data_IF_026030227865
#
_entry.id   IF_026030227865
#
_cell.length_a   1.000
_cell.length_b   1.000
_cell.length_c   1.000
_cell.angle_alpha   90.00
_cell.angle_beta   90.00
_cell.angle_gamma   90.00
#
_symmetry.space_group_name_H-M   'P 1'
#
loop_
_entity.id
_entity.type
_entity.pdbx_description
1 polymer ?
#
# COMPACT_ATOMS: atom_id res chain seq x y z
N UNK A 1 -0.63 7.94 -54.36
CA UNK A 1 -1.09 8.05 -55.89
C UNK A 1 -2.13 7.05 -55.76
N UNK A 2 -2.62 6.83 -57.13
CA UNK A 2 -4.27 6.97 -56.35
C UNK A 2 -4.85 5.67 -57.08
N UNK A 3 -5.95 5.38 -56.17
CA UNK A 3 -6.86 4.28 -56.88
C UNK A 3 -7.49 4.52 -58.15
N UNK A 4 -7.95 3.82 -58.88
CA UNK A 4 -9.61 3.85 -59.16
C UNK A 4 -10.77 2.74 -58.85
N UNK A 5 -11.75 3.17 -58.43
CA UNK A 5 -13.11 2.45 -58.75
C UNK A 5 -13.42 2.10 -60.63
N UNK A 6 -14.08 0.68 -60.52
CA UNK A 6 -15.24 0.78 -61.08
C UNK A 6 -15.77 -0.85 -61.83
N UNK A 7 -16.95 -1.34 -60.46
CA UNK A 7 -18.21 -0.99 -61.16
C UNK A 7 -18.62 -2.19 -62.85
N UNK A 8 -19.46 -3.11 -62.65
CA UNK A 8 -20.19 -3.24 -63.71
C UNK A 8 -21.41 -3.96 -62.83
N UNK A 9 -23.17 -3.91 -62.66
CA UNK A 9 -23.88 -4.40 -62.75
C UNK A 9 -24.17 -5.12 -64.21
N UNK A 10 -24.57 -6.28 -64.07
CA UNK A 10 -25.38 -6.58 -65.56
C UNK A 10 -26.53 -7.90 -64.62
N UNK A 11 -27.48 -7.31 -65.23
CA UNK A 11 -29.11 -8.22 -64.97
C UNK A 11 -29.02 -8.61 -66.59
N UNK A 12 -29.82 -9.96 -65.77
CA UNK A 12 -30.16 -10.99 -66.55
C UNK A 12 -31.86 -11.44 -66.51
N UNK A 13 -32.69 -10.89 -66.89
CA UNK A 13 -34.42 -11.41 -66.65
C UNK A 13 -34.53 -12.74 -67.45
N UNK A 14 -34.83 -13.36 -66.81
CA UNK A 14 -35.13 -14.50 -67.49
C UNK A 14 -36.49 -15.32 -67.23
N UNK A 15 -37.92 -15.17 -67.61
CA UNK A 15 -38.88 -15.77 -67.10
C UNK A 15 -38.91 -17.52 -67.39
N UNK A 16 -39.73 -18.29 -66.53
CA UNK A 16 -39.94 -19.10 -67.14
C UNK A 16 -41.19 -20.20 -66.22
N UNK A 17 -42.44 -19.92 -66.53
CA UNK A 17 -43.83 -20.25 -65.51
C UNK A 17 -43.45 -21.76 -65.63
N UNK A 18 -43.37 -22.10 -64.66
CA UNK A 18 -43.48 -23.90 -64.00
C UNK A 18 -44.43 -24.11 -63.02
N UNK A 19 -45.39 -24.82 -63.30
CA UNK A 19 -46.30 -25.83 -63.08
C UNK A 19 -46.61 -25.40 -60.99
N UNK A 20 -47.38 -24.65 -60.82
CA UNK A 20 -47.94 -24.41 -59.25
C UNK A 20 -47.98 -26.12 -58.39
N UNK A 21 -48.23 -26.97 -59.12
CA UNK A 21 -48.51 -28.20 -58.77
C UNK A 21 -47.37 -29.43 -58.23
N UNK A 22 -46.08 -28.80 -58.74
CA UNK A 22 -45.27 -29.87 -57.98
C UNK A 22 -44.20 -29.08 -57.13
N UNK A 23 -44.43 -27.99 -56.60
CA UNK A 23 -44.04 -27.46 -55.43
C UNK A 23 -44.37 -27.57 -54.47
N UNK A 24 -45.55 -28.06 -54.16
CA UNK A 24 -46.26 -28.36 -52.83
C UNK A 24 -45.98 -29.85 -52.44
N UNK A 25 -45.58 -30.26 -52.90
CA UNK A 25 -44.90 -31.77 -52.93
C UNK A 25 -43.38 -31.97 -52.24
N UNK A 26 -42.75 -31.54 -52.98
CA UNK A 26 -41.29 -30.27 -52.64
C UNK A 26 -41.27 -29.99 -50.87
N UNK A 27 -42.12 -29.04 -50.92
CA UNK A 27 -42.45 -28.71 -49.75
C UNK A 27 -43.04 -28.94 -48.36
N UNK A 28 -43.78 -30.39 -48.60
CA UNK A 28 -44.42 -31.17 -47.51
C UNK A 28 -43.32 -32.26 -47.44
N UNK A 29 -42.52 -32.53 -48.06
CA UNK A 29 -40.94 -33.63 -48.47
C UNK A 29 -40.06 -32.80 -46.98
N UNK A 30 -39.73 -31.39 -47.59
CA UNK A 30 -38.44 -30.92 -46.91
C UNK A 30 -38.95 -29.94 -45.43
N UNK A 31 -40.09 -30.08 -45.31
CA UNK A 31 -41.33 -30.07 -43.82
C UNK A 31 -40.93 -30.66 -42.74
N UNK A 32 -40.88 -32.54 -43.16
CA UNK A 32 -40.79 -33.55 -42.66
C UNK A 32 -39.11 -33.77 -42.46
N UNK A 33 -38.37 -32.94 -42.77
CA UNK A 33 -37.01 -32.84 -43.00
C UNK A 33 -35.91 -32.37 -41.11
N UNK A 34 -37.16 -31.25 -41.52
CA UNK A 34 -36.91 -30.05 -40.56
C UNK A 34 -37.52 -30.72 -39.02
N UNK A 35 -37.74 -31.76 -38.49
CA UNK A 35 -38.18 -31.73 -37.35
C UNK A 35 -36.93 -31.26 -36.34
N UNK A 36 -36.60 -30.53 -35.01
CA UNK A 36 -36.11 -30.19 -34.70
C UNK A 36 -35.55 -31.32 -34.24
N UNK A 37 -34.13 -31.89 -34.23
CA UNK A 37 -33.53 -33.21 -33.70
C UNK A 37 -33.51 -31.92 -32.28
N UNK A 38 -34.43 -32.27 -31.43
CA UNK A 38 -34.04 -32.50 -29.89
C UNK A 38 -32.90 -32.99 -29.54
N UNK A 39 -32.08 -31.96 -29.75
CA UNK A 39 -30.93 -32.57 -29.23
C UNK A 39 -31.21 -32.21 -27.83
N UNK A 40 -31.39 -33.66 -27.37
CA UNK A 40 -31.20 -33.49 -25.57
C UNK A 40 -30.28 -33.32 -25.19
N UNK A 41 -30.01 -32.04 -24.23
CA UNK A 41 -28.44 -31.66 -23.73
C UNK A 41 -28.13 -33.38 -22.73
N UNK A 42 -27.00 -33.68 -23.53
CA UNK A 42 -26.44 -35.27 -22.64
C UNK A 42 -26.18 -34.28 -21.55
N UNK A 43 -27.20 -34.53 -20.58
CA UNK A 43 -26.61 -34.38 -18.99
C UNK A 43 -25.82 -35.44 -18.62
N UNK A 44 -24.93 -36.00 -19.12
CA UNK A 44 -23.90 -37.00 -18.42
C UNK A 44 -23.39 -36.61 -17.24
N UNK A 45 -22.49 -36.97 -16.77
CA UNK A 45 -21.84 -36.76 -15.37
C UNK A 45 -20.86 -35.30 -15.68
N UNK A 46 -21.02 -34.63 -14.85
CA UNK A 46 -20.43 -33.17 -14.86
C UNK A 46 -20.09 -32.61 -13.59
N UNK A 47 -18.45 -32.60 -13.14
CA UNK A 47 -18.44 -31.58 -12.46
C UNK A 47 -18.70 -30.23 -12.04
N UNK A 48 -19.26 -29.74 -11.43
CA UNK A 48 -19.93 -28.20 -11.18
C UNK A 48 -19.07 -27.85 -10.17
N UNK A 49 -17.97 -28.05 -9.78
CA UNK A 49 -17.19 -26.84 -9.21
C UNK A 49 -16.77 -25.95 -10.13
N UNK A 50 -16.89 -24.61 -10.17
CA UNK A 50 -16.00 -23.57 -10.54
C UNK A 50 -14.86 -23.62 -9.55
N UNK A 51 -13.20 -23.57 -9.87
CA UNK A 51 -12.16 -24.04 -9.46
C UNK A 51 -11.81 -22.47 -9.86
N UNK A 52 -11.14 -22.28 -8.44
CA UNK A 52 -10.58 -20.42 -8.63
C UNK A 52 -9.30 -21.13 -8.38
N UNK A 53 -8.78 -20.95 -9.95
CA UNK A 53 -7.43 -21.83 -10.12
C UNK A 53 -6.54 -20.86 -10.76
N UNK A 54 -5.63 -20.72 -9.93
CA UNK A 54 -4.60 -21.04 -8.59
C UNK A 54 -5.57 -20.86 -7.29
N UNK A 55 -5.65 -21.58 -6.69
CA UNK A 55 -5.84 -21.32 -5.59
C UNK A 55 -4.93 -21.03 -4.57
N UNK A 56 -4.26 -20.40 -3.75
CA UNK A 56 -3.23 -20.01 -2.73
C UNK A 56 -3.78 -20.65 -1.14
N UNK A 57 -2.65 -20.78 -0.54
CA UNK A 57 -2.60 -21.06 1.27
C UNK A 57 -1.46 -21.40 1.11
N UNK A 58 -1.06 -20.98 2.98
CA UNK A 58 -0.19 -20.86 3.62
C UNK A 58 0.44 -21.88 3.91
N UNK A 59 1.39 -22.58 4.26
CA UNK A 59 2.55 -23.23 4.51
C UNK A 59 1.64 -23.03 6.28
N UNK A 60 1.41 -24.75 6.39
CA UNK A 60 1.26 -24.71 7.95
C UNK A 60 -0.85 -24.34 7.79
N UNK A 61 -1.14 -23.84 7.04
CA UNK A 61 -2.24 -24.43 7.15
C UNK A 61 -3.45 -25.13 6.49
N UNK A 62 -4.61 -25.28 6.25
CA UNK A 62 -5.22 -26.72 5.63
C UNK A 62 -6.23 -25.62 4.38
N UNK A 63 -6.29 -26.45 3.35
CA UNK A 63 -7.07 -25.97 2.48
C UNK A 63 -7.95 -27.09 2.09
N UNK A 64 -9.21 -26.66 1.02
CA UNK A 64 -10.23 -27.82 0.67
C UNK A 64 -9.61 -27.44 -1.07
N UNK A 65 -9.74 -28.43 -1.80
CA UNK A 65 -10.00 -28.72 -2.87
C UNK A 65 -11.04 -29.24 -3.31
N UNK A 66 -12.19 -28.12 -3.86
CA UNK A 66 -13.50 -28.29 -4.26
C UNK A 66 -13.97 -29.32 -5.53
N UNK A 67 -14.45 -30.39 -5.61
CA UNK A 67 -15.04 -31.19 -6.51
C UNK A 67 -16.07 -31.98 -6.36
N UNK A 68 -17.23 -30.89 -6.53
CA UNK A 68 -18.66 -31.03 -6.90
C UNK A 68 -18.94 -31.69 -8.14
N UNK A 69 -19.42 -32.95 -8.18
CA UNK A 69 -20.33 -33.43 -9.44
C UNK A 69 -21.86 -33.67 -9.28
N UNK A 70 -22.43 -33.57 -10.60
CA UNK A 70 -23.91 -34.17 -11.03
C UNK A 70 -23.73 -35.48 -11.60
N UNK A 71 -24.73 -36.21 -11.31
CA UNK A 71 -24.34 -37.75 -12.20
C UNK A 71 -25.77 -37.50 -12.93
N UNK A 72 -25.55 -38.60 -13.87
CA UNK A 72 -26.65 -38.40 -14.97
C UNK A 72 -27.54 -39.23 -14.87
N UNK A 73 -28.67 -40.07 -15.17
CA UNK A 73 -30.03 -41.18 -14.61
C UNK A 73 -29.03 -42.08 -15.95
N UNK A 74 -28.14 -41.64 -16.63
CA UNK A 74 -27.68 -42.83 -18.00
C UNK A 74 -26.47 -42.87 -17.39
N UNK A 75 -25.96 -42.71 -16.01
CA UNK A 75 -24.49 -43.29 -15.30
C UNK A 75 -24.97 -44.52 -14.75
N UNK A 76 -24.79 -45.66 -15.41
CA UNK A 76 -25.24 -47.10 -14.27
C UNK A 76 -24.08 -47.75 -13.94
N UNK A 77 -22.53 -47.37 -14.64
CA UNK A 77 -21.50 -48.18 -14.00
C UNK A 77 -21.22 -47.91 -12.49
N UNK A 78 -20.03 -48.60 -12.15
CA UNK A 78 -19.62 -48.24 -10.73
C UNK A 78 -18.92 -46.47 -10.74
N UNK A 79 -19.20 -46.12 -9.81
CA UNK A 79 -18.73 -44.81 -9.42
C UNK A 79 -17.49 -44.95 -8.66
N UNK A 80 -16.43 -44.37 -9.57
CA UNK A 80 -15.06 -44.35 -8.95
C UNK A 80 -14.80 -43.25 -9.25
N UNK A 81 -13.97 -42.55 -7.50
CA UNK A 81 -13.63 -40.64 -7.57
C UNK A 81 -12.33 -41.52 -7.33
N UNK A 82 -11.21 -40.23 -8.07
CA UNK A 82 -9.52 -40.72 -7.84
C UNK A 82 -9.17 -39.32 -7.76
N UNK A 83 -8.64 -38.75 -7.17
CA UNK A 83 -7.25 -37.56 -6.90
C UNK A 83 -6.16 -37.99 -7.09
N UNK A 84 -5.50 -37.39 -7.79
CA UNK A 84 -3.94 -37.65 -8.34
C UNK A 84 -3.83 -36.03 -8.29
N UNK A 85 -1.65 -36.30 -8.60
CA UNK A 85 -0.91 -35.54 -8.54
C UNK A 85 -0.76 -35.28 -9.87
N UNK A 86 -0.91 -34.43 -10.75
CA UNK A 86 -0.23 -34.55 -12.05
C UNK A 86 1.17 -33.89 -12.33
N UNK A 87 1.80 -34.75 -12.92
CA UNK A 87 3.55 -34.07 -12.90
C UNK A 87 3.76 -33.34 -14.36
N UNK A 88 4.66 -32.36 -13.78
CA UNK A 88 5.26 -31.19 -14.44
C UNK A 88 5.42 -31.66 -15.49
N UNK A 89 6.25 -32.70 -15.70
CA UNK A 89 6.76 -33.94 -16.89
C UNK A 89 5.68 -35.22 -17.67
N UNK A 90 4.80 -34.56 -19.05
CA UNK A 90 4.08 -35.16 -19.39
C UNK A 90 4.34 -37.38 -19.39
N UNK A 91 5.73 -37.46 -19.36
CA UNK A 91 6.02 -38.79 -19.76
C UNK A 91 6.47 -39.50 -17.94
N UNK A 92 6.46 -38.90 -17.23
CA UNK A 92 5.99 -39.07 -15.90
C UNK A 92 4.47 -39.43 -15.45
N UNK A 93 4.54 -40.59 -14.34
CA UNK A 93 2.98 -41.56 -14.19
C UNK A 93 2.50 -40.23 -12.82
N UNK A 94 1.34 -39.97 -13.06
CA UNK A 94 0.20 -39.58 -11.87
C UNK A 94 0.38 -40.38 -10.55
N UNK A 95 0.56 -39.19 -9.70
CA UNK A 95 0.61 -40.31 -8.40
C UNK A 95 -0.71 -39.81 -7.88
N UNK A 96 -0.97 -41.24 -7.55
CA UNK A 96 -2.61 -41.09 -6.62
C UNK A 96 -2.62 -40.78 -4.96
N UNK A 97 -3.50 -39.94 -4.99
CA UNK A 97 -3.78 -39.51 -3.89
C UNK A 97 -4.55 -40.03 -2.99
N UNK A 98 -5.78 -40.03 -3.24
CA UNK A 98 -6.80 -40.84 -2.81
C UNK A 98 -7.76 -40.81 -3.76
N UNK A 99 -8.56 -42.01 -3.24
CA UNK A 99 -9.78 -42.51 -3.99
C UNK A 99 -10.83 -43.50 -3.40
N UNK A 100 -12.23 -43.18 -4.55
CA UNK A 100 -13.34 -44.08 -3.76
C UNK A 100 -14.00 -44.62 -4.59
N UNK A 101 -14.25 -46.28 -4.44
CA UNK A 101 -14.81 -46.91 -5.62
C UNK A 101 -15.87 -47.86 -4.66
N UNK A 102 -16.66 -48.30 -5.25
CA UNK A 102 -17.86 -49.36 -4.13
C UNK A 102 -18.48 -48.95 -2.65
N UNK A 103 -17.85 -48.01 -2.64
CA UNK A 103 -18.54 -47.17 -1.09
C UNK A 103 -17.17 -47.77 0.08
N UNK A 104 -15.89 -48.07 -0.77
CA UNK A 104 -14.78 -48.06 -0.29
C UNK A 104 -13.49 -46.90 -0.52
N UNK A 105 -12.95 -46.29 0.51
CA UNK A 105 -11.82 -45.21 0.69
C UNK A 105 -11.14 -46.05 0.51
N UNK A 106 -9.80 -45.02 -0.08
CA UNK A 106 -8.36 -45.60 -0.09
C UNK A 106 -6.86 -44.48 -0.10
N UNK A 107 -6.28 -44.54 0.98
CA UNK A 107 -5.45 -43.41 0.20
C UNK A 107 -4.18 -43.88 0.34
N UNK A 108 -3.31 -43.28 -0.25
CA UNK A 108 -1.58 -44.00 -0.18
C UNK A 108 -1.04 -43.41 0.91
N UNK A 109 -0.70 -44.18 1.90
CA UNK A 109 0.00 -43.98 2.96
C UNK A 109 1.42 -42.96 2.76
N UNK A 110 1.32 -41.88 2.27
CA UNK A 110 2.67 -41.06 2.55
C UNK A 110 2.65 -39.41 1.87
N UNK A 111 1.77 -39.41 1.49
CA UNK A 111 1.59 -38.16 0.27
C UNK A 111 1.35 -36.85 0.90
N UNK A 112 -0.12 -37.14 1.70
CA UNK A 112 -0.78 -35.77 1.93
C UNK A 112 -1.89 -36.68 3.44
N UNK A 113 -1.71 -36.00 4.32
CA UNK A 113 -2.64 -36.17 5.64
C UNK A 113 -4.04 -35.53 4.78
N UNK A 114 -4.75 -35.70 3.57
CA UNK A 114 -6.15 -35.46 2.78
C UNK A 114 -6.89 -36.60 3.36
N UNK A 115 -8.07 -36.02 3.57
CA UNK A 115 -9.12 -36.62 3.79
C UNK A 115 -10.53 -36.27 2.90
N UNK A 116 -11.61 -36.84 2.71
CA UNK A 116 -12.73 -36.35 2.06
C UNK A 116 -13.37 -35.80 2.69
N UNK A 117 -14.18 -34.52 2.29
CA UNK A 117 -14.76 -33.63 3.17
C UNK A 117 -15.84 -34.16 3.75
N UNK A 118 -16.59 -35.02 2.70
CA UNK A 118 -18.14 -35.49 2.75
C UNK A 118 -17.86 -37.22 3.37
N UNK A 119 -18.69 -37.31 4.47
CA UNK A 119 -18.60 -38.66 4.58
C UNK A 119 -19.20 -39.40 4.08
N UNK A 120 -19.83 -39.36 2.64
CA UNK A 120 -20.29 -40.09 1.30
C UNK A 120 -19.86 -39.20 0.23
N UNK A 121 -18.94 -39.88 -0.49
CA UNK A 121 -18.53 -38.63 -1.55
C UNK A 121 -18.98 -39.37 -2.87
N UNK A 122 -19.88 -39.67 -2.50
CA UNK A 122 -20.55 -40.38 -3.37
C UNK A 122 -22.11 -39.61 -3.74
N UNK A 123 -22.53 -38.75 -2.66
CA UNK A 123 -23.51 -37.94 -2.92
C UNK A 123 -23.19 -36.81 -3.50
N UNK A 124 -21.88 -36.39 -4.37
CA UNK A 124 -21.50 -35.31 -5.40
C UNK A 124 -20.75 -34.93 -4.71
N UNK A 125 -20.11 -34.42 -3.77
CA UNK A 125 -19.24 -34.07 -2.91
C UNK A 125 -17.57 -34.39 -3.12
N UNK A 126 -17.16 -35.23 -3.89
CA UNK A 126 -15.85 -35.35 -3.89
C UNK A 126 -14.45 -34.49 -3.61
N UNK A 127 -14.89 -33.30 -2.87
CA UNK A 127 -13.77 -32.23 -2.63
C UNK A 127 -12.99 -33.16 -1.22
N UNK A 128 -12.02 -32.85 -1.17
CA UNK A 128 -10.70 -33.11 -0.45
C UNK A 128 -10.41 -32.25 0.65
N UNK A 129 -9.57 -32.30 1.80
CA UNK A 129 -9.44 -31.39 2.56
C UNK A 129 -8.17 -31.75 3.22
N UNK A 130 -6.72 -31.28 2.78
CA UNK A 130 -5.45 -31.29 2.64
C UNK A 130 -5.20 -30.29 4.16
N UNK A 131 -4.47 -31.02 5.21
CA UNK A 131 -3.63 -30.13 6.74
C UNK A 131 -2.74 -30.33 6.48
N UNK A 132 -1.99 -29.17 7.15
CA UNK A 132 -0.63 -28.97 7.73
C UNK A 132 0.67 -28.93 6.48
N UNK A 133 -0.18 -28.11 5.63
CA UNK A 133 0.69 -27.61 4.17
C UNK A 133 1.97 -27.56 4.42
N UNK A 134 2.78 -28.12 3.50
CA UNK A 134 4.25 -27.78 3.51
C UNK A 134 4.50 -27.21 2.24
N UNK A 135 5.45 -26.76 1.76
CA UNK A 135 6.17 -26.56 0.60
C UNK A 135 5.96 -27.59 -0.80
N UNK A 136 5.94 -28.65 -0.42
CA UNK A 136 5.97 -30.11 -1.28
C UNK A 136 4.87 -30.54 -1.64
N UNK A 137 3.97 -29.98 -1.11
CA UNK A 137 2.32 -29.93 -1.59
C UNK A 137 1.82 -28.69 -2.60
N UNK A 138 2.69 -27.97 -3.05
CA UNK A 138 2.80 -27.01 -4.25
C UNK A 138 2.92 -28.07 -5.66
N UNK A 139 1.26 -28.11 -5.75
CA UNK A 139 1.00 -29.42 -7.30
C UNK A 139 -0.09 -28.82 -7.69
N UNK A 140 -0.31 -29.41 -8.89
CA UNK A 140 -1.57 -29.58 -10.04
C UNK A 140 -2.13 -30.68 -9.72
N UNK A 141 -3.18 -30.48 -8.71
CA UNK A 141 -4.18 -31.58 -8.40
C UNK A 141 -5.28 -32.11 -9.46
N UNK A 142 -5.74 -33.46 -9.95
CA UNK A 142 -6.69 -33.39 -10.56
C UNK A 142 -7.49 -34.53 -9.56
N UNK A 143 -8.67 -33.98 -9.72
CA UNK A 143 -10.02 -34.56 -9.41
C UNK A 143 -11.03 -35.49 -10.84
N UNK A 144 -10.96 -36.69 -10.67
CA UNK A 144 -11.18 -37.31 -11.89
C UNK A 144 -12.44 -38.24 -10.97
N UNK A 145 -13.73 -38.09 -12.03
CA UNK A 145 -14.91 -38.99 -11.59
C UNK A 145 -15.38 -39.30 -12.32
N UNK A 146 -15.80 -40.91 -12.30
CA UNK A 146 -16.03 -41.68 -13.73
C UNK A 146 -17.05 -42.55 -13.04
N UNK A 147 -18.32 -42.45 -13.86
CA UNK A 147 -19.50 -43.15 -13.78
C UNK A 147 -19.98 -43.74 -15.38
N UNK A 148 -19.56 -44.45 -15.61
CA UNK A 148 -20.10 -45.12 -17.38
C UNK A 148 -21.14 -44.86 -17.90
N UNK A 149 -21.54 -44.51 -19.25
CA UNK A 149 -20.63 -43.67 -20.09
C UNK A 149 -19.85 -42.48 -19.40
N UNK A 150 -20.48 -42.13 -18.23
CA UNK A 150 -19.67 -40.71 -18.04
C UNK A 150 -18.18 -40.68 -17.57
N UNK A 151 -17.58 -39.46 -17.83
CA UNK A 151 -15.94 -39.28 -17.10
C UNK A 151 -16.32 -38.22 -17.07
N UNK A 152 -15.58 -37.25 -16.11
CA UNK A 152 -15.42 -35.79 -15.83
C UNK A 152 -14.15 -35.64 -14.77
N UNK A 153 -13.45 -34.62 -15.58
CA UNK A 153 -12.52 -34.18 -14.67
C UNK A 153 -11.86 -32.82 -14.52
N UNK A 154 -11.25 -32.58 -13.61
CA UNK A 154 -11.07 -30.89 -12.82
C UNK A 154 -9.15 -31.15 -12.41
N UNK A 155 -8.64 -29.90 -12.81
CA UNK A 155 -7.38 -29.43 -12.75
C UNK A 155 -7.29 -28.50 -11.56
N UNK A 156 -6.71 -28.80 -10.55
CA UNK A 156 -6.63 -27.37 -9.58
C UNK A 156 -4.97 -27.05 -9.13
N UNK A 157 -4.63 -26.02 -9.45
CA UNK A 157 -3.14 -25.49 -9.34
C UNK A 157 -2.97 -25.04 -7.43
N UNK A 158 -2.38 -26.22 -6.68
CA UNK A 158 -2.55 -25.45 -5.48
C UNK A 158 -1.02 -24.53 -5.19
N UNK A 159 -1.00 -23.68 -4.60
CA UNK A 159 -0.14 -22.81 -4.76
C UNK A 159 0.37 -22.71 -2.87
N UNK A 160 1.37 -23.47 -2.53
CA UNK A 160 1.99 -23.56 -1.27
C UNK A 160 2.88 -22.23 -1.25
N UNK A 161 2.74 -21.38 -0.07
CA UNK A 161 3.37 -20.00 -0.19
C UNK A 161 3.74 -20.10 1.53
N UNK A 162 4.76 -18.97 2.14
CA UNK A 162 4.93 -18.62 2.92
C UNK A 162 4.43 -17.41 3.05
N UNK A 163 3.92 -16.91 4.29
CA UNK A 163 3.53 -15.97 5.01
C UNK A 163 4.71 -14.57 4.89
N UNK A 164 4.70 -13.53 4.96
CA UNK A 164 5.48 -12.48 5.30
C UNK A 164 5.63 -12.98 7.01
N UNK A 165 7.58 -12.72 7.09
CA UNK A 165 7.51 -12.22 8.59
C UNK A 165 7.03 -10.98 9.13
N UNK A 166 7.25 -10.46 10.36
CA UNK A 166 7.03 -9.26 10.85
C UNK A 166 8.40 -8.38 10.37
N UNK A 167 8.04 -7.58 9.57
CA UNK A 167 9.57 -7.09 8.52
C UNK A 167 10.56 -5.60 9.32
N UNK A 168 11.30 -5.13 9.03
CA UNK A 168 12.40 -4.91 9.71
C UNK A 168 12.03 -3.56 9.35
N UNK A 169 11.50 -2.65 10.14
CA UNK A 169 11.51 -1.01 10.15
C UNK A 169 12.67 -0.03 10.45
N UNK A 170 13.25 0.61 9.19
CA UNK A 170 15.03 1.08 9.31
C UNK A 170 14.55 2.63 8.74
N UNK A 171 14.97 3.35 9.29
CA UNK A 171 15.51 4.63 8.64
C UNK A 171 16.85 4.98 8.42
N UNK A 172 16.88 5.73 7.06
CA UNK A 172 18.11 5.79 6.89
C UNK A 172 18.05 7.74 5.89
N UNK A 173 18.93 8.25 6.84
CA UNK A 173 19.26 9.92 6.65
C UNK A 173 19.15 10.84 7.99
N UNK A 174 19.21 12.03 7.81
CA UNK A 174 19.22 12.47 8.74
C UNK A 174 17.35 13.43 8.99
N UNK A 175 16.99 13.17 10.21
CA UNK A 175 15.39 13.79 10.01
C UNK A 175 15.80 15.36 10.78
N UNK A 176 16.31 16.12 9.67
CA UNK A 176 16.14 17.41 9.73
C UNK A 176 14.85 18.68 8.82
N UNK A 177 15.15 19.56 9.06
CA UNK A 177 14.08 20.35 7.91
C UNK A 177 15.18 20.71 6.24
N UNK A 178 14.60 19.98 5.25
CA UNK A 178 14.75 20.28 4.29
C UNK A 178 15.58 19.05 3.54
N UNK A 179 15.84 18.36 4.77
CA UNK A 179 16.68 16.98 4.38
C UNK A 179 15.48 15.99 3.96
N UNK A 180 16.16 15.01 2.80
CA UNK A 180 15.41 13.94 2.70
C UNK A 180 15.80 12.50 3.74
N UNK A 181 14.87 11.73 3.85
CA UNK A 181 14.91 10.67 4.51
C UNK A 181 14.40 9.49 4.06
N UNK A 182 14.53 7.84 4.38
CA UNK A 182 14.03 7.10 3.64
C UNK A 182 14.02 5.88 4.37
N UNK A 183 12.57 5.41 4.59
CA UNK A 183 12.12 4.62 5.62
C UNK A 183 12.22 3.27 4.63
N UNK A 184 12.81 2.33 5.89
CA UNK A 184 12.95 0.91 5.05
C UNK A 184 12.13 0.01 5.15
N UNK A 185 11.99 -0.71 5.05
CA UNK A 185 10.63 -1.83 5.05
C UNK A 185 11.43 -3.28 4.38
N UNK A 186 11.70 -4.24 4.72
CA UNK A 186 12.20 -5.75 4.90
C UNK A 186 11.39 -6.76 5.22
N UNK A 187 10.82 -7.37 4.90
CA UNK A 187 10.54 -9.00 5.56
C UNK A 187 11.49 -9.83 5.02
N UNK A 188 12.50 -10.57 6.13
CA UNK A 188 13.56 -11.64 6.14
C UNK A 188 12.80 -12.84 4.76
N UNK A 189 11.42 -13.27 5.36
CA UNK A 189 10.80 -14.73 5.02
C UNK A 189 9.44 -14.16 4.23
N UNK A 190 9.18 -14.85 3.42
CA UNK A 190 7.99 -14.99 2.52
C UNK A 190 8.06 -15.27 1.16
N UNK A 191 7.16 -15.78 0.53
CA UNK A 191 7.14 -16.17 -1.19
C UNK A 191 6.70 -14.72 -1.74
N UNK A 192 7.67 -14.98 -2.56
CA UNK A 192 7.29 -13.98 -4.22
C UNK A 192 5.81 -13.97 -4.48
N UNK A 193 5.16 -13.20 -5.07
CA UNK A 193 5.34 -11.88 -5.11
C UNK A 193 5.08 -11.09 -4.27
N UNK A 194 6.13 -10.22 -2.86
CA UNK A 194 5.70 -9.68 -2.13
C UNK A 194 5.45 -8.24 -2.22
N UNK A 195 4.89 -6.96 -1.43
CA UNK A 195 4.06 -6.06 -1.97
C UNK A 195 4.65 -5.10 -0.37
N UNK A 196 4.79 -3.96 -0.63
CA UNK A 196 4.73 -3.09 0.62
C UNK A 196 4.07 -1.70 0.58
N UNK A 197 3.48 -1.71 1.83
CA UNK A 197 2.70 -0.38 1.80
C UNK A 197 3.22 0.56 2.86
N UNK A 198 2.97 1.78 2.92
CA UNK A 198 3.10 2.94 3.87
C UNK A 198 1.97 3.41 4.52
N UNK A 199 1.44 3.87 5.54
CA UNK A 199 0.90 4.47 6.10
C UNK A 199 1.26 5.36 7.33
N UNK A 200 0.43 7.05 7.76
CA UNK A 200 1.20 7.41 8.98
C UNK A 200 0.08 7.24 10.18
N UNK A 201 0.23 6.54 10.96
CA UNK A 201 -0.53 6.13 12.11
C UNK A 201 -1.21 7.90 12.83
N UNK A 202 -1.41 8.49 12.10
CA UNK A 202 -2.44 9.76 12.68
C UNK A 202 -4.40 9.68 12.04
N UNK A 203 -5.19 9.89 12.50
CA UNK A 203 -6.82 10.08 12.38
C UNK A 203 -6.22 10.24 10.81
N UNK A 204 -6.92 9.64 10.18
CA UNK A 204 -7.14 10.57 8.65
C UNK A 204 -6.34 11.49 7.80
N UNK A 205 -4.81 10.89 7.94
CA UNK A 205 -4.00 11.47 7.02
C UNK A 205 -3.75 10.76 6.23
N UNK A 206 -3.64 10.52 4.78
CA UNK A 206 -2.90 9.80 3.96
C UNK A 206 -1.40 10.39 3.90
N UNK A 207 -0.27 9.54 3.36
CA UNK A 207 0.99 9.98 2.95
C UNK A 207 1.33 11.44 2.84
N UNK A 208 2.06 12.20 3.41
CA UNK A 208 2.60 13.34 3.03
C UNK A 208 2.24 13.51 1.14
N UNK A 209 2.15 14.66 0.18
CA UNK A 209 1.83 14.60 -0.77
C UNK A 209 2.94 14.63 -1.28
N UNK A 210 4.57 14.49 -0.87
CA UNK A 210 5.52 14.73 -1.55
C UNK A 210 6.27 13.18 -0.81
N UNK A 211 5.21 12.11 -0.47
CA UNK A 211 5.59 10.98 -0.61
C UNK A 211 6.08 10.07 -1.01
N UNK A 212 6.78 9.39 -1.98
CA UNK A 212 6.86 8.21 -2.83
C UNK A 212 7.31 6.95 -1.73
N UNK A 213 6.35 6.04 -2.72
CA UNK A 213 6.30 4.66 -1.64
C UNK A 213 6.41 3.53 -3.42
N UNK A 214 7.97 3.05 -3.02
CA UNK A 214 8.42 1.97 -3.91
C UNK A 214 7.66 0.46 -3.14
N UNK A 215 6.59 0.67 -3.61
CA UNK A 215 5.99 -1.46 -3.04
C UNK A 215 6.14 -2.23 -3.66
N UNK A 216 7.43 -2.20 -4.24
CA UNK A 216 8.04 -3.46 -4.64
C UNK A 216 9.67 -3.72 -3.69
N UNK A 217 10.09 -2.71 -3.35
CA UNK A 217 11.50 -2.42 -2.79
C UNK A 217 10.90 -2.39 -0.96
N UNK A 218 9.63 -1.92 -0.89
CA UNK A 218 9.32 -1.19 0.54
C UNK A 218 10.11 0.23 1.15
N UNK A 219 10.73 0.97 0.15
CA UNK A 219 11.09 2.03 0.77
C UNK A 219 10.04 3.12 0.36
N UNK A 220 10.04 3.77 1.54
CA UNK A 220 9.07 5.32 1.29
C UNK A 220 10.26 6.35 1.56
N UNK A 221 10.25 7.47 0.48
CA UNK A 221 10.83 8.52 0.36
C UNK A 221 10.11 9.44 0.83
N UNK A 222 10.50 10.52 1.88
CA UNK A 222 10.17 11.69 2.81
C UNK A 222 11.42 12.68 2.70
N UNK A 223 10.85 14.19 1.98
CA UNK A 223 11.38 15.30 2.38
C UNK A 223 10.76 15.91 3.73
N UNK A 224 11.85 16.21 4.51
CA UNK A 224 11.26 16.76 5.84
C UNK A 224 10.81 18.39 5.67
N UNK A 225 9.97 18.77 5.59
CA UNK A 225 9.55 19.83 5.06
C UNK A 225 8.61 20.72 5.98
N UNK A 226 8.12 20.02 6.91
CA UNK A 226 6.95 20.43 7.90
C UNK A 226 7.04 19.68 8.91
N UNK A 227 6.51 20.35 10.45
CA UNK A 227 6.79 19.14 11.42
C UNK A 227 5.71 18.25 11.46
N UNK A 228 4.62 18.10 10.56
CA UNK A 228 3.55 17.49 10.50
C UNK A 228 3.92 16.04 10.09
N UNK A 229 5.46 16.14 9.04
CA UNK A 229 6.31 14.65 8.39
C UNK A 229 6.21 13.75 9.98
N UNK A 230 6.32 14.58 11.07
CA UNK A 230 7.03 13.50 12.22
C UNK A 230 5.65 12.87 12.39
N UNK A 231 6.09 11.95 12.81
CA UNK A 231 5.27 10.99 13.61
C UNK A 231 5.32 9.08 13.31
N UNK A 232 4.70 8.29 13.75
CA UNK A 232 4.77 7.12 13.56
C UNK A 232 4.07 6.52 12.55
N UNK A 233 5.21 5.94 11.53
CA UNK A 233 4.64 5.40 10.33
C UNK A 233 4.43 4.11 10.54
N UNK A 234 3.47 2.81 9.84
CA UNK A 234 3.27 1.56 9.79
C UNK A 234 3.46 1.14 8.44
N UNK A 235 4.71 0.41 7.90
CA UNK A 235 4.45 -0.71 7.16
C UNK A 235 3.70 -2.10 6.98
N UNK A 236 3.51 -2.01 5.79
CA UNK A 236 2.74 -3.87 5.86
C UNK A 236 3.57 -4.63 4.56
N UNK A 237 3.92 -5.19 5.09
CA UNK A 237 4.59 -6.02 4.26
C UNK A 237 3.38 -7.52 3.96
N UNK A 238 3.21 -7.72 2.57
CA UNK A 238 2.10 -8.37 2.80
C UNK A 238 2.59 -9.25 0.88
N UNK A 239 1.95 -10.28 1.29
CA UNK A 239 1.57 -11.64 -0.08
C UNK A 239 0.62 -12.33 -0.56
N UNK A 240 0.10 -13.02 -1.00
CA UNK A 240 -1.22 -13.56 -1.45
C UNK A 240 -1.67 -14.41 -0.59
N UNK A 241 -1.08 -14.71 0.38
CA UNK A 241 -1.52 -15.91 1.90
C UNK A 241 -1.02 -14.98 3.26
N UNK A 242 -0.92 -13.79 3.37
CA UNK A 242 -0.55 -13.11 4.49
C UNK A 242 0.23 -11.52 4.45
N UNK A 243 0.43 -11.21 5.68
CA UNK A 243 0.55 -9.98 6.21
C UNK A 243 1.17 -9.43 7.00
N UNK A 244 2.21 -8.76 7.27
CA UNK A 244 2.45 -8.31 8.90
C UNK A 244 2.95 -6.88 8.76
N UNK A 245 3.26 -6.42 10.16
CA UNK A 245 3.70 -4.93 9.86
C UNK A 245 4.89 -4.80 11.15
N UNK A 246 5.60 -3.54 10.86
CA UNK A 246 6.26 -3.00 11.61
C UNK A 246 5.90 -1.30 11.91
N UNK A 247 6.68 -0.95 12.75
CA UNK A 247 6.61 0.15 13.34
C UNK A 247 7.37 1.31 13.37
N UNK A 248 7.77 2.33 12.96
CA UNK A 248 9.00 3.06 12.82
C UNK A 248 8.38 4.98 12.89
N UNK A 249 8.87 5.89 14.21
CA UNK A 249 8.65 7.02 14.44
C UNK A 249 9.34 7.69 14.10
N UNK A 250 9.99 8.99 13.50
CA UNK A 250 10.57 9.95 12.71
C UNK A 250 10.20 10.85 14.19
N UNK A 251 11.97 11.56 14.43
CA UNK A 251 11.47 12.38 15.08
C UNK A 251 12.88 13.30 14.87
N UNK A 252 12.44 14.36 14.89
CA UNK A 252 14.14 15.66 15.13
C UNK A 252 15.22 14.32 15.51
N UNK A 253 16.21 14.66 15.06
CA UNK A 253 18.09 14.43 15.38
C UNK A 253 17.76 15.31 16.40
N UNK A 254 18.67 14.32 17.37
CA UNK A 254 19.06 14.96 19.02
C UNK A 254 20.11 16.45 18.61
N UNK A 255 20.29 16.02 17.51
CA UNK A 255 21.74 17.86 17.31
C UNK A 255 20.85 18.34 16.71
N UNK A 256 19.77 18.30 16.42
CA UNK A 256 18.69 19.51 16.37
C UNK A 256 18.03 20.40 17.29
N UNK A 257 17.51 18.94 18.18
CA UNK A 257 17.40 19.76 19.37
C UNK A 257 17.90 20.58 20.08
N UNK A 258 19.30 20.36 20.41
CA UNK A 258 20.24 20.65 21.15
C UNK A 258 21.19 22.03 20.31
N UNK A 259 20.60 21.99 19.42
CA UNK A 259 21.04 23.33 18.61
C UNK A 259 20.06 24.76 18.45
N UNK A 260 18.53 23.86 18.56
CA UNK A 260 17.27 25.21 19.00
C UNK A 260 17.38 25.58 19.97
N UNK A 261 18.15 24.20 20.99
CA UNK A 261 18.23 24.48 22.99
C UNK A 261 19.09 25.90 22.79
N UNK A 262 20.58 25.47 22.40
CA UNK A 262 21.38 26.58 22.45
C UNK A 262 20.96 27.79 21.71
N UNK A 263 20.03 27.98 20.78
CA UNK A 263 19.63 29.34 20.26
C UNK A 263 18.28 30.33 21.04
N UNK A 264 17.82 29.23 21.84
CA UNK A 264 16.83 29.93 22.52
C UNK A 264 17.27 30.67 23.79
N UNK A 265 18.53 29.51 24.38
CA UNK A 265 19.29 29.94 25.44
C UNK A 265 20.42 31.44 25.10
N UNK A 266 20.80 31.06 24.05
CA UNK A 266 21.77 32.38 23.70
C UNK A 266 20.29 33.85 23.49
N UNK A 267 19.65 33.97 22.98
CA UNK A 267 19.13 35.13 23.09
C UNK A 267 17.90 35.32 24.43
N UNK A 268 18.06 34.58 24.89
CA UNK A 268 17.52 34.95 26.58
C UNK A 268 18.67 35.42 27.33
N UNK A 269 19.99 35.09 27.14
CA UNK A 269 20.86 35.73 27.51
C UNK A 269 21.13 37.18 26.92
N UNK A 270 21.09 37.21 26.17
CA UNK A 270 21.28 38.48 24.94
C UNK A 270 20.64 39.68 25.52
N UNK A 271 19.31 39.30 25.82
CA UNK A 271 18.18 39.93 26.33
C UNK A 271 18.12 40.31 27.69
N UNK A 272 19.22 39.57 28.46
CA UNK A 272 19.13 40.44 30.02
C UNK A 272 20.16 40.92 30.29
N UNK A 273 21.87 41.09 29.29
CA UNK A 273 22.55 41.93 29.04
C UNK A 273 21.67 43.09 28.79
N UNK A 274 21.43 43.07 27.63
CA UNK A 274 20.66 44.78 27.48
C UNK A 274 20.05 45.38 28.54
N UNK A 275 19.25 44.41 29.21
CA UNK A 275 18.21 45.29 30.25
C UNK A 275 19.07 45.58 31.25
N UNK A 276 20.49 44.78 31.39
CA UNK A 276 21.17 44.84 32.64
C UNK A 276 22.01 46.21 32.05
N UNK A 277 22.77 46.79 30.74
CA UNK A 277 23.01 47.68 30.62
C UNK A 277 21.87 49.14 30.89
N UNK A 278 20.76 48.72 30.38
CA UNK A 278 19.79 50.20 30.78
C UNK A 278 19.70 50.15 31.78
N UNK A 279 19.41 49.68 32.96
CA UNK A 279 19.94 49.85 34.11
C UNK A 279 20.75 50.36 34.85
N UNK A 280 21.90 49.68 34.38
CA UNK A 280 23.05 50.50 34.90
C UNK A 280 23.52 52.16 34.19
N UNK A 281 22.45 52.00 32.97
CA UNK A 281 23.21 53.60 32.21
C UNK A 281 22.06 54.46 33.02
N UNK A 282 20.63 53.79 33.25
CA UNK A 282 19.56 54.68 33.79
C UNK A 282 20.08 54.91 35.55
N UNK A 283 20.99 54.03 36.11
CA UNK A 283 21.01 54.22 37.54
C UNK A 283 22.71 55.13 37.76
N UNK A 284 23.36 55.25 36.76
CA UNK A 284 24.15 55.99 36.40
C UNK A 284 24.16 57.57 36.23
N UNK A 285 22.67 57.39 35.41
CA UNK A 285 22.50 59.23 34.56
C UNK A 285 21.63 59.59 36.25
N UNK A 286 21.20 58.71 36.93
CA UNK A 286 20.29 59.36 38.25
C UNK A 286 21.58 59.82 39.44
N UNK A 287 22.77 58.98 39.21
CA UNK A 287 23.82 59.56 40.15
C UNK A 287 24.61 60.98 39.81
N UNK A 288 24.64 60.73 38.60
CA UNK A 288 25.12 62.43 37.96
C UNK A 288 24.24 63.38 38.12
N UNK A 289 22.44 63.11 38.19
CA UNK A 289 22.14 64.34 38.61
C UNK A 289 21.99 64.51 40.08
N UNK A 290 22.14 63.87 40.71
CA UNK A 290 22.81 63.83 42.18
C UNK A 290 23.75 64.40 43.09
N UNK A 291 24.88 64.61 41.92
CA UNK A 291 26.13 64.82 42.01
C UNK A 291 26.12 66.40 41.74
N UNK A 292 25.65 66.61 40.52
CA UNK A 292 25.24 68.15 40.01
C UNK A 292 24.33 68.91 40.82
N UNK A 293 23.77 68.98 41.66
CA UNK A 293 22.76 69.36 42.56
C UNK A 293 23.56 69.56 44.01
N UNK A 294 24.32 68.81 44.31
CA UNK A 294 25.48 69.23 45.42
C UNK A 294 26.44 70.56 45.39
N UNK A 295 26.80 70.85 44.30
CA UNK A 295 27.97 71.73 43.83
C UNK A 295 27.39 73.11 44.50
N UNK A 296 25.98 73.69 44.00
CA UNK A 296 26.20 74.77 44.19
C UNK A 296 25.47 75.75 45.37
N UNK A 297 25.78 75.44 46.13
CA UNK A 297 25.21 76.03 47.70
C UNK A 297 26.74 76.48 48.51
N UNK A 298 27.74 76.23 48.06
CA UNK A 298 28.53 77.09 48.86
C UNK A 298 29.56 78.02 48.32
N UNK A 299 29.75 79.39 48.09
CA UNK A 299 30.80 80.29 47.95
C UNK A 299 30.07 81.76 47.35
N UNK A 300 29.56 82.38 48.19
CA UNK A 300 29.53 84.03 47.91
C UNK A 300 30.91 84.92 48.81
N UNK A 301 31.73 85.43 48.34
CA UNK A 301 32.74 85.98 48.91
C UNK A 301 32.28 86.95 49.08
N UNK A 302 32.84 87.97 50.81
CA UNK A 302 32.36 89.38 51.39
C UNK A 302 32.93 90.19 50.39
N UNK A 303 31.72 91.54 50.33
CA UNK A 303 31.37 92.58 50.34
C UNK A 303 32.72 93.53 50.96
N UNK A 304 33.46 94.47 50.13
CA UNK A 304 34.42 95.32 50.16
C UNK A 304 33.82 96.27 49.76
N UNK A 305 33.55 97.58 50.00
CA UNK A 305 33.28 98.99 49.92
C UNK A 305 34.51 99.91 49.37
N UNK A 306 33.76 100.87 48.11
CA UNK A 306 34.41 101.79 48.13
C UNK A 306 34.97 102.18 46.87
N UNK A 307 34.94 103.83 46.21
CA UNK A 307 33.93 104.66 45.83
C UNK A 307 33.70 105.34 44.41
N UNK A 308 32.85 105.49 44.18
CA UNK A 308 32.59 106.28 42.91
C UNK A 308 32.92 106.81 41.57
N UNK A 309 33.13 106.87 40.60
CA UNK A 309 32.76 107.75 39.64
C UNK A 309 32.78 107.53 38.24
N UNK A 310 31.87 107.70 37.65
CA UNK A 310 31.29 108.05 36.13
C UNK A 310 31.11 106.98 34.93
N UNK A 311 30.30 106.80 34.59
CA UNK A 311 29.62 106.76 32.96
C UNK A 311 30.59 106.35 31.98
N UNK A 312 29.94 105.62 31.54
CA UNK A 312 29.49 105.42 29.99
C UNK A 312 29.17 103.77 29.59
N UNK A 313 28.29 103.93 28.60
CA UNK A 313 27.89 103.50 27.40
C UNK A 313 28.26 101.50 27.22
N UNK A 314 26.82 101.17 27.00
CA UNK A 314 25.81 100.15 26.22
C UNK A 314 26.77 99.48 25.33
N UNK A 315 27.00 98.46 24.81
CA UNK A 315 26.33 97.50 24.41
C UNK A 315 26.94 96.00 24.20
N UNK A 316 25.89 95.18 24.40
CA UNK A 316 25.84 93.80 23.44
C UNK A 316 26.21 92.79 24.14
N UNK A 317 24.74 91.84 24.45
CA UNK A 317 24.88 90.41 24.12
C UNK A 317 26.18 89.50 24.09
N UNK A 318 26.63 88.88 24.59
CA UNK A 318 26.98 87.62 24.02
C UNK A 318 26.29 86.34 24.55
N UNK A 319 25.66 85.39 23.86
CA UNK A 319 24.74 84.08 23.92
C UNK A 319 26.47 83.12 23.68
N UNK A 320 26.22 82.41 24.87
CA UNK A 320 26.89 81.61 25.39
C UNK A 320 26.26 80.36 24.80
N UNK A 321 27.02 79.30 23.61
CA UNK A 321 26.37 78.57 23.01
C UNK A 321 26.82 77.21 23.64
N UNK A 322 26.22 76.87 24.46
CA UNK A 322 26.87 75.42 24.93
C UNK A 322 26.69 74.57 24.17
N UNK A 323 27.48 73.98 23.63
CA UNK A 323 28.18 72.95 22.67
C UNK A 323 28.05 71.35 23.17
N UNK A 324 26.42 70.67 23.35
CA UNK A 324 26.82 69.40 23.85
C UNK A 324 27.09 68.64 22.48
N UNK A 325 28.48 67.85 22.77
CA UNK A 325 29.14 67.10 22.40
C UNK A 325 28.76 65.96 23.14
N UNK A 326 27.66 64.90 22.33
CA UNK A 326 27.75 63.34 22.89
C UNK A 326 28.44 62.95 22.02
N UNK A 327 29.53 62.34 21.96
CA UNK A 327 30.43 61.18 21.34
C UNK A 327 29.79 59.86 22.22
N UNK A 328 29.12 59.04 21.33
CA UNK A 328 28.78 57.42 21.04
C UNK A 328 29.27 56.62 22.60
#
# INVERSE_FOLDING_TARGET
MPIPRTSLLKRCHQRSLISRHRLWRFWMVCIASFLPSTAQPCFGLKIISSSVSPTYAAVGDSVTLRCHFNLAPEDLGVLDIEWSIKPSDVREEETLVIWYSEGKCGDLPRLLEGNFVSPDPASGNASISITDLTPTDHNTYQCKVRKLPGISMINICLNVMERPTEPECNLEGVVDLGHKVVLRCRSTQGSSPMWYSWYKESRNEMLPNDGYVNSVQGDLFLTVTKENILGTYICTAQNLVGMDTCRLTLKFSSAVRIRVAAAAAGTALITIIIIAIIIFCHHKRKIELHLGCEIIEDEMPPHKWLPKKSQQVIPSRSVLKVRKVCNI
#
